data_IF_938424315259
#
_entry.id   IF_938424315259
#
_cell.length_a   1.000
_cell.length_b   1.000
_cell.length_c   1.000
_cell.angle_alpha   90.00
_cell.angle_beta   90.00
_cell.angle_gamma   90.00
#
_symmetry.space_group_name_H-M   'P 1'
#
loop_
_entity.id
_entity.type
_entity.pdbx_description
1 polymer ?
#
# COMPACT_ATOMS: atom_id res chain seq x y z
N UNK A 1 17.34 -15.64 -11.35
CA UNK A 1 16.83 -15.23 -10.44
C UNK A 1 17.33 -15.19 -8.90
N UNK A 2 18.06 -14.36 -8.03
CA UNK A 2 18.91 -14.65 -6.65
C UNK A 2 18.06 -15.11 -5.88
N UNK A 3 17.42 -16.28 -5.57
CA UNK A 3 16.80 -16.27 -4.01
C UNK A 3 17.20 -15.60 -2.97
N UNK A 4 16.12 -14.68 -2.27
CA UNK A 4 16.08 -13.88 -0.88
C UNK A 4 16.48 -14.69 0.20
N UNK A 5 17.50 -14.47 1.54
CA UNK A 5 16.45 -14.81 2.93
C UNK A 5 15.67 -13.86 3.35
N UNK A 6 15.14 -14.67 4.78
CA UNK A 6 13.71 -13.64 5.64
C UNK A 6 14.21 -12.17 5.90
N UNK A 7 15.64 -12.65 5.97
CA UNK A 7 16.72 -11.63 6.97
C UNK A 7 16.71 -10.57 5.43
N UNK A 8 17.22 -10.73 5.19
CA UNK A 8 17.63 -9.54 3.56
C UNK A 8 16.47 -9.05 3.09
N UNK A 9 14.62 -9.55 3.11
CA UNK A 9 14.02 -9.23 1.85
C UNK A 9 12.42 -10.19 2.63
N UNK A 10 11.16 -9.58 2.69
CA UNK A 10 10.25 -10.06 2.75
C UNK A 10 10.06 -10.45 1.12
N UNK A 11 10.40 -10.10 0.43
CA UNK A 11 10.05 -11.35 -1.02
C UNK A 11 11.59 -12.60 -1.11
N UNK A 12 11.01 -13.20 -1.64
CA UNK A 12 11.23 -14.77 -1.73
C UNK A 12 12.44 -14.47 -3.04
N UNK A 13 12.31 -13.97 -3.72
CA UNK A 13 13.24 -13.56 -5.42
C UNK A 13 13.65 -11.87 -5.38
N UNK A 14 14.59 -12.00 -5.86
CA UNK A 14 14.91 -10.28 -6.63
C UNK A 14 14.16 -9.81 -7.31
N UNK A 15 13.56 -10.60 -8.51
CA UNK A 15 11.98 -10.71 -9.61
C UNK A 15 11.03 -9.86 -8.87
N UNK A 16 10.44 -10.87 -7.45
CA UNK A 16 9.44 -10.51 -6.80
C UNK A 16 9.65 -8.61 -6.51
N UNK A 17 10.69 -8.76 -5.74
CA UNK A 17 11.31 -7.43 -5.15
C UNK A 17 10.96 -6.41 -5.99
N UNK A 18 11.86 -6.69 -6.97
CA UNK A 18 12.26 -5.41 -8.28
C UNK A 18 10.78 -5.09 -8.98
N UNK A 19 9.57 -6.13 -9.33
CA UNK A 19 8.25 -5.66 -9.74
C UNK A 19 7.58 -5.23 -8.81
N UNK A 20 7.50 -5.57 -7.35
CA UNK A 20 7.10 -4.42 -6.22
C UNK A 20 7.68 -3.33 -6.66
N UNK A 21 9.33 -2.87 -6.39
CA UNK A 21 9.66 -1.85 -6.29
C UNK A 21 9.22 -1.04 -7.21
N UNK A 22 8.72 -1.57 -8.38
CA UNK A 22 8.31 -0.72 -9.87
C UNK A 22 6.75 -0.56 -9.85
N UNK A 23 6.07 -1.08 -9.05
CA UNK A 23 4.90 -1.20 -8.74
C UNK A 23 4.50 0.23 -7.95
N UNK A 24 5.55 0.04 -7.04
CA UNK A 24 5.10 1.18 -5.63
C UNK A 24 5.56 2.64 -6.20
N UNK A 25 6.87 2.39 -6.95
CA UNK A 25 7.10 3.83 -7.38
C UNK A 25 6.14 4.18 -8.44
N UNK A 26 5.79 3.32 -9.25
CA UNK A 26 4.51 4.15 -9.96
C UNK A 26 3.38 4.57 -9.32
N UNK A 27 2.52 4.08 -7.85
CA UNK A 27 2.24 4.13 -7.15
C UNK A 27 2.06 5.57 -6.65
N UNK A 28 3.79 5.29 -5.68
CA UNK A 28 4.04 7.40 -5.50
C UNK A 28 3.92 8.21 -6.04
N UNK A 29 4.61 8.25 -7.34
CA UNK A 29 3.99 9.48 -8.38
C UNK A 29 3.20 9.62 -8.92
N UNK A 30 2.09 8.73 -9.15
CA UNK A 30 0.56 8.80 -9.48
C UNK A 30 -0.13 9.79 -7.90
N UNK A 31 0.59 9.33 -6.89
CA UNK A 31 -0.29 10.04 -5.88
C UNK A 31 0.41 11.69 -5.48
N UNK A 32 2.01 11.65 -5.85
CA UNK A 32 2.58 12.65 -5.79
C UNK A 32 2.21 13.68 -6.76
N UNK A 33 1.46 13.36 -8.01
CA UNK A 33 1.41 14.11 -8.89
C UNK A 33 -0.43 14.16 -8.81
N UNK A 34 -0.78 13.96 -7.71
CA UNK A 34 -2.68 14.25 -7.39
C UNK A 34 -2.99 15.34 -7.33
N UNK A 35 -3.79 16.04 -7.50
CA UNK A 35 -4.29 17.61 -7.14
C UNK A 35 -5.42 17.80 -6.30
N UNK A 36 -5.91 16.35 -5.83
CA UNK A 36 -6.87 16.21 -5.26
C UNK A 36 -6.50 16.73 -3.41
N UNK A 37 -7.05 17.46 -2.72
CA UNK A 37 -7.03 17.78 -1.25
C UNK A 37 -6.54 16.40 -0.78
N UNK A 38 -5.77 16.79 0.62
CA UNK A 38 -4.85 15.86 1.52
C UNK A 38 -6.87 15.63 2.33
N UNK A 39 -6.62 14.32 2.91
CA UNK A 39 -8.38 14.46 4.01
C UNK A 39 -7.55 14.46 5.23
N UNK A 40 -8.26 15.33 6.22
CA UNK A 40 -7.94 14.98 7.61
C UNK A 40 -7.68 14.12 8.19
N UNK A 41 -6.81 13.83 9.14
CA UNK A 41 -7.08 12.45 9.96
C UNK A 41 -8.12 11.81 10.61
N UNK A 42 -8.78 12.48 11.08
CA UNK A 42 -10.29 12.16 11.82
C UNK A 42 -11.42 12.02 10.87
N UNK A 43 -11.28 12.44 9.57
CA UNK A 43 -11.84 12.25 8.30
C UNK A 43 -11.69 10.77 7.59
N UNK A 44 -10.21 10.38 7.67
CA UNK A 44 -10.15 8.82 7.21
C UNK A 44 -10.10 8.17 8.28
N UNK A 45 -10.46 8.47 9.63
CA UNK A 45 -10.90 7.44 10.46
C UNK A 45 -11.99 6.73 10.60
N UNK A 46 -13.12 8.11 9.96
CA UNK A 46 -14.29 8.22 10.27
C UNK A 46 -14.89 7.07 8.84
N UNK A 47 -14.13 7.31 7.63
CA UNK A 47 -14.39 6.67 6.82
C UNK A 47 -14.04 5.12 6.97
N UNK A 48 -12.88 4.89 7.56
CA UNK A 48 -12.69 3.65 8.12
C UNK A 48 -13.37 2.75 8.80
N UNK A 49 -13.75 3.41 9.81
CA UNK A 49 -14.97 3.01 10.76
C UNK A 49 -16.57 2.65 9.90
N UNK A 50 -16.93 3.13 9.08
CA UNK A 50 -17.66 2.80 8.16
C UNK A 50 -17.80 1.99 7.64
N UNK A 51 -16.38 1.74 7.07
CA UNK A 51 -16.04 0.20 6.04
C UNK A 51 -16.15 -0.73 6.77
N UNK A 52 -15.51 -0.96 8.01
CA UNK A 52 -15.89 -1.91 9.53
C UNK A 52 -17.13 -2.01 9.46
N UNK A 53 -17.95 -1.45 9.75
CA UNK A 53 -19.18 -1.27 10.27
C UNK A 53 -20.36 -1.97 9.52
N UNK A 54 -19.96 -1.56 8.20
CA UNK A 54 -20.34 -2.08 6.99
C UNK A 54 -20.30 -3.51 6.61
N UNK A 55 -19.34 -4.31 7.17
CA UNK A 55 -18.63 -5.69 7.36
C UNK A 55 -18.52 -6.14 8.54
N UNK A 56 -19.37 -5.67 9.37
CA UNK A 56 -19.44 -5.97 10.63
C UNK A 56 -20.53 -7.75 10.75
N UNK A 57 -19.80 -8.92 11.24
CA UNK A 57 -20.66 -10.10 11.10
C UNK A 57 -21.76 -9.82 12.72
N UNK A 58 -23.04 -10.17 12.44
CA UNK A 58 -24.15 -9.82 12.90
C UNK A 58 -23.96 -10.29 14.23
#
# INVERSE_FOLDING_TARGET
MAKLSPIESEFATTEEADAYDAWFRAKIEMAMTSTAPGIPHDQVMAMVQQVIEKHRPR
#
